data_IF_574875111794
#
_entry.id   IF_574875111794
#
_cell.length_a   1.000
_cell.length_b   1.000
_cell.length_c   1.000
_cell.angle_alpha   90.00
_cell.angle_beta   90.00
_cell.angle_gamma   90.00
#
_symmetry.space_group_name_H-M   'P 1'
#
loop_
_entity.id
_entity.type
_entity.pdbx_description
1 polymer ?
#
# COMPACT_ATOMS: atom_id res chain seq x y z
N UNK A 1 -13.71 4.97 2.06
CA UNK A 1 -14.25 3.62 1.38
C UNK A 1 -15.53 3.05 1.69
N UNK A 2 -16.33 3.34 1.20
CA UNK A 2 -17.64 2.40 1.34
C UNK A 2 -18.22 1.66 0.66
N UNK A 3 -18.89 0.27 1.10
CA UNK A 3 -19.18 -0.66 0.19
C UNK A 3 -20.74 -1.09 0.86
N UNK A 4 -21.39 -1.21 -0.11
CA UNK A 4 -22.70 -1.77 -0.18
C UNK A 4 -23.03 -3.07 0.77
N UNK A 5 -23.70 -3.26 1.40
CA UNK A 5 -24.26 -4.06 3.01
C UNK A 5 -23.96 -5.61 2.37
N UNK A 6 -24.90 -5.61 1.21
CA UNK A 6 -24.89 -7.02 0.52
C UNK A 6 -23.81 -7.58 -0.13
N UNK A 7 -22.99 -6.66 -0.21
CA UNK A 7 -21.56 -7.15 -1.18
C UNK A 7 -20.64 -7.83 -0.13
N UNK A 8 -20.64 -6.45 1.35
CA UNK A 8 -20.34 -7.11 1.75
C UNK A 8 -19.83 -8.05 3.07
N UNK A 9 -21.91 -8.69 3.46
CA UNK A 9 -21.97 -9.80 3.77
C UNK A 9 -22.03 -11.25 2.78
N UNK A 10 -21.72 -11.17 1.32
CA UNK A 10 -21.77 -11.84 0.52
C UNK A 10 -20.07 -12.17 0.61
N UNK A 11 -19.28 -11.35 0.92
CA UNK A 11 -17.79 -11.57 0.84
C UNK A 11 -17.12 -12.02 2.04
N UNK A 12 -18.42 -12.27 2.77
CA UNK A 12 -17.44 -12.43 4.41
C UNK A 12 -17.39 -11.75 5.39
N UNK A 13 -17.97 -10.26 5.28
CA UNK A 13 -16.90 -9.22 6.15
C UNK A 13 -15.48 -8.86 5.50
N UNK A 14 -15.01 -8.16 7.00
CA UNK A 14 -13.26 -7.90 7.26
C UNK A 14 -13.06 -9.00 7.24
N UNK A 15 -11.84 -9.65 6.37
CA UNK A 15 -10.58 -10.59 7.10
C UNK A 15 -9.65 -9.95 8.00
N UNK A 16 -10.10 -10.81 9.02
CA UNK A 16 -9.17 -10.62 10.22
C UNK A 16 -7.73 -10.67 10.16
N UNK A 17 -7.16 -11.52 9.42
CA UNK A 17 -5.86 -12.07 8.86
C UNK A 17 -4.90 -10.87 8.66
N UNK A 18 -6.07 -9.98 7.51
CA UNK A 18 -5.47 -8.93 6.83
C UNK A 18 -5.55 -7.11 8.05
N UNK A 19 -6.47 -7.59 9.02
CA UNK A 19 -6.37 -6.84 9.79
C UNK A 19 -5.22 -5.88 10.63
N UNK A 20 -4.89 -4.57 10.86
CA UNK A 20 -3.90 -4.17 11.87
C UNK A 20 -3.66 -5.24 13.29
N UNK A 21 -3.06 -5.86 13.30
CA UNK A 21 -2.53 -6.71 14.40
C UNK A 21 -1.04 -6.80 14.60
N UNK A 22 -0.88 -6.03 16.00
CA UNK A 22 0.35 -5.75 16.62
C UNK A 22 1.17 -4.83 15.85
N UNK A 23 2.58 -5.27 16.40
CA UNK A 23 3.84 -4.07 15.86
C UNK A 23 3.61 -3.37 14.53
N UNK A 24 3.34 -4.14 13.62
CA UNK A 24 3.25 -4.17 12.57
C UNK A 24 1.64 -4.62 11.90
N UNK A 25 1.00 -3.60 11.47
CA UNK A 25 -0.58 -3.59 10.90
C UNK A 25 -0.04 -3.84 9.63
N UNK A 26 -0.49 -4.75 8.67
CA UNK A 26 -0.47 -5.16 7.46
C UNK A 26 -1.83 -3.73 6.57
N UNK A 27 -3.12 -3.44 7.25
CA UNK A 27 -3.44 -2.30 6.97
C UNK A 27 -3.59 -2.60 5.27
N UNK A 28 -4.01 -3.69 4.89
CA UNK A 28 -4.47 -3.97 3.05
C UNK A 28 -5.83 -4.26 3.30
N UNK A 29 -6.81 -4.86 4.67
CA UNK A 29 -7.82 -5.10 4.73
C UNK A 29 -9.10 -4.68 3.81
N UNK A 30 -8.76 -3.50 3.52
CA UNK A 30 -9.56 -2.89 2.58
C UNK A 30 -9.54 -3.05 0.96
N UNK A 31 -8.14 -3.52 0.86
CA UNK A 31 -7.99 -3.90 -0.30
C UNK A 31 -8.24 -5.43 -0.72
N UNK A 32 -7.63 -6.14 0.39
CA UNK A 32 -8.02 -8.03 0.13
C UNK A 32 -9.37 -7.76 0.37
N UNK A 33 -10.10 -7.08 0.92
CA UNK A 33 -12.63 -6.80 0.70
C UNK A 33 -12.37 -6.29 -0.74
N UNK A 34 -11.94 -5.33 -1.54
CA UNK A 34 -12.29 -4.84 -2.52
C UNK A 34 -12.66 -6.54 -3.83
N UNK A 35 -11.23 -7.00 -3.74
CA UNK A 35 -10.51 -8.09 -4.33
C UNK A 35 -11.26 -9.27 -4.37
N UNK A 36 -11.75 -9.59 -3.18
CA UNK A 36 -12.89 -10.81 -2.82
C UNK A 36 -14.53 -10.33 -3.01
N UNK A 37 -14.57 -8.78 -2.87
CA UNK A 37 -16.32 -8.67 -3.44
C UNK A 37 -16.43 -8.62 -5.04
N UNK A 38 -15.26 -8.33 -5.69
CA UNK A 38 -15.17 -9.12 -7.10
C UNK A 38 -14.74 -10.15 -8.02
N UNK A 39 -14.35 -11.49 -6.59
CA UNK A 39 -14.88 -12.33 -7.06
C UNK A 39 -15.79 -13.13 -6.71
N UNK A 40 -16.43 -12.57 -5.35
CA UNK A 40 -17.57 -13.21 -5.19
C UNK A 40 -19.34 -12.60 -5.18
N UNK A 41 -19.01 -11.38 -6.14
CA UNK A 41 -20.42 -10.85 -6.48
C UNK A 41 -20.28 -10.25 -7.76
N UNK A 42 -20.76 -11.42 -9.02
CA UNK A 42 -20.30 -11.30 -10.09
C UNK A 42 -21.09 -9.55 -10.64
N UNK A 43 -20.57 -8.98 -11.11
CA UNK A 43 -20.52 -7.61 -12.12
C UNK A 43 -20.90 -6.90 -10.82
N UNK A 44 -19.84 -6.91 -10.01
CA UNK A 44 -19.35 -6.22 -8.68
C UNK A 44 -18.56 -4.81 -9.46
N UNK A 45 -18.55 -2.94 -9.51
CA UNK A 45 -17.74 -1.99 -9.78
C UNK A 45 -17.49 -1.75 -8.84
N UNK A 46 -15.54 -1.82 -8.87
CA UNK A 46 -14.90 -0.30 -8.22
C UNK A 46 -15.07 0.83 -8.76
N UNK A 47 -15.94 2.23 -7.78
CA UNK A 47 -15.57 3.19 -8.41
C UNK A 47 -15.04 4.10 -7.52
N UNK A 48 -14.32 5.00 -8.34
CA UNK A 48 -13.67 6.30 -7.63
C UNK A 48 -14.50 7.82 -7.99
N UNK A 49 -14.77 8.03 -6.34
CA UNK A 49 -15.58 8.97 -6.40
C UNK A 49 -14.60 10.08 -5.68
N UNK A 50 -14.56 10.89 -6.54
CA UNK A 50 -13.41 12.35 -6.05
C UNK A 50 -14.05 12.97 -5.17
N UNK A 51 -15.81 13.18 -5.18
CA UNK A 51 -16.48 14.27 -4.25
C UNK A 51 -16.17 13.29 -2.75
N UNK A 52 -16.43 12.14 -3.11
CA UNK A 52 -16.63 11.03 -1.42
C UNK A 52 -14.92 11.83 -0.65
N UNK A 53 -15.11 12.69 0.11
CA UNK A 53 -14.13 13.50 0.97
C UNK A 53 -14.01 13.20 2.50
N UNK A 54 -12.77 13.35 2.87
CA UNK A 54 -12.91 13.00 4.36
C UNK A 54 -11.60 13.85 5.10
N UNK A 55 -11.46 14.18 6.09
CA UNK A 55 -10.64 14.71 6.49
C UNK A 55 -9.76 13.93 7.79
N UNK A 56 -8.93 13.45 7.41
CA UNK A 56 -8.23 12.57 8.51
C UNK A 56 -7.35 12.98 8.90
N UNK A 57 -7.32 12.59 10.92
CA UNK A 57 -6.15 13.74 11.70
C UNK A 57 -5.00 12.73 11.35
N UNK A 58 -4.06 13.19 11.56
CA UNK A 58 -2.71 12.79 11.71
C UNK A 58 -2.07 13.03 12.76
N UNK A 59 -2.03 11.90 13.72
CA UNK A 59 -1.43 12.46 14.80
C UNK A 59 0.62 12.63 15.15
N UNK A 60 0.98 13.79 15.60
CA UNK A 60 2.48 13.42 15.48
C UNK A 60 3.47 12.62 15.61
N UNK A 61 2.90 11.99 16.42
CA UNK A 61 3.46 10.90 16.11
C UNK A 61 4.23 9.69 15.28
N UNK A 62 3.07 10.10 13.98
CA UNK A 62 3.52 9.62 13.17
C UNK A 62 3.88 10.38 11.34
N UNK A 63 4.28 11.65 12.01
CA UNK A 63 4.85 12.57 11.58
C UNK A 63 6.18 12.41 11.38
N UNK A 64 6.93 11.04 11.79
CA UNK A 64 8.50 11.35 12.24
C UNK A 64 9.30 9.88 11.24
N UNK A 65 10.38 10.39 10.53
CA UNK A 65 11.06 9.09 9.90
C UNK A 65 10.94 7.85 10.65
N UNK A 66 11.34 7.48 11.66
CA UNK A 66 10.26 5.77 12.31
C UNK A 66 9.43 5.03 11.91
N UNK A 67 8.20 6.22 12.52
CA UNK A 67 7.19 5.86 11.86
C UNK A 67 7.15 5.29 10.36
N UNK A 68 7.59 6.39 9.87
CA UNK A 68 7.94 6.47 7.58
C UNK A 68 8.30 5.01 7.34
N UNK A 69 9.50 4.51 7.98
CA UNK A 69 10.23 3.83 7.65
C UNK A 69 9.38 2.19 7.91
N UNK A 70 9.34 2.61 9.01
CA UNK A 70 8.31 0.95 9.78
C UNK A 70 6.97 1.06 9.33
N UNK A 71 6.09 2.04 8.68
CA UNK A 71 5.14 1.91 7.59
C UNK A 71 5.50 1.49 6.22
N UNK A 72 6.45 1.82 5.79
CA UNK A 72 6.81 0.98 4.40
C UNK A 72 7.43 0.08 4.83
N UNK A 73 7.92 -0.77 5.49
CA UNK A 73 8.22 -2.05 5.45
C UNK A 73 7.39 -3.08 5.82
N UNK A 74 6.33 -1.96 6.87
CA UNK A 74 4.93 -3.20 6.57
C UNK A 74 4.18 -3.48 5.78
N UNK A 75 3.76 -2.05 4.40
CA UNK A 75 3.31 -2.09 3.73
C UNK A 75 3.78 -3.60 2.64
N UNK A 76 5.18 -3.49 2.42
CA UNK A 76 6.12 -4.68 1.92
C UNK A 76 5.59 -5.67 2.36
N UNK A 77 5.55 -6.15 3.79
CA UNK A 77 4.92 -7.07 4.22
C UNK A 77 3.27 -7.70 3.76
N UNK A 78 2.73 -6.21 4.13
CA UNK A 78 1.25 -6.84 3.66
C UNK A 78 0.72 -6.82 2.20
N UNK A 79 1.86 -6.14 1.11
CA UNK A 79 1.62 -6.86 -0.22
C UNK A 79 1.93 -8.19 -0.47
N UNK A 80 3.57 -8.94 -0.16
CA UNK A 80 3.38 -10.37 0.32
C UNK A 80 2.90 -10.83 0.90
N UNK A 81 1.90 -10.37 1.62
CA UNK A 81 0.78 -11.45 2.13
C UNK A 81 -0.48 -12.05 1.29
N UNK A 82 -0.87 -10.48 0.78
CA UNK A 82 -1.84 -10.28 -0.44
C UNK A 82 -1.27 -10.87 -1.84
N UNK A 83 -0.34 -11.45 -2.10
CA UNK A 83 0.05 -11.56 -3.53
C UNK A 83 -0.12 -13.23 -2.75
N UNK A 84 -0.11 -13.56 -1.74
CA UNK A 84 -0.32 -15.54 -1.58
C UNK A 84 -1.77 -15.74 -1.71
N UNK A 85 -2.75 -14.67 -1.17
CA UNK A 85 -3.96 -14.91 -1.53
C UNK A 85 -5.07 -14.73 -2.50
N UNK A 86 -4.28 -13.31 -3.20
CA UNK A 86 -4.97 -13.54 -4.21
C UNK A 86 -4.36 -13.29 -6.14
N UNK A 87 -3.02 -14.29 -5.26
CA UNK A 87 -2.09 -14.57 -6.73
C UNK A 87 -1.53 -13.31 -7.33
N UNK A 88 -0.14 -13.50 -7.98
CA UNK A 88 0.67 -12.55 -8.55
C UNK A 88 0.59 -11.58 -9.65
N UNK A 89 -0.71 -11.95 -10.54
CA UNK A 89 -1.25 -11.22 -11.58
C UNK A 89 -2.00 -10.22 -11.26
N UNK A 90 -3.04 -10.15 -10.53
CA UNK A 90 -4.18 -9.22 -10.12
C UNK A 90 -4.25 -7.81 -9.37
N UNK A 91 -2.49 -8.01 -7.95
CA UNK A 91 -2.56 -7.32 -6.85
C UNK A 91 -1.93 -6.39 -7.36
N UNK A 92 -0.86 -6.11 -8.11
CA UNK A 92 0.57 -5.70 -8.26
C UNK A 92 0.57 -4.85 -9.44
N UNK A 93 -0.43 -5.48 -10.57
CA UNK A 93 0.16 -4.47 -11.94
C UNK A 93 -0.58 -3.14 -12.05
N UNK A 94 -1.20 -2.59 -11.47
CA UNK A 94 -1.22 -0.88 -11.53
C UNK A 94 0.04 -0.39 -10.53
N UNK A 95 0.27 -1.48 -9.67
CA UNK A 95 1.26 -0.96 -8.85
C UNK A 95 2.68 -1.16 -9.83
N UNK A 96 3.04 -1.96 -10.57
CA UNK A 96 4.33 -1.85 -11.28
C UNK A 96 4.49 -0.46 -12.18
N UNK A 97 3.00 0.03 -12.62
CA UNK A 97 3.28 1.09 -13.40
C UNK A 97 3.58 2.05 -12.81
N UNK A 98 3.28 2.75 -12.04
CA UNK A 98 3.43 3.13 -10.63
C UNK A 98 4.95 3.24 -10.24
N UNK A 99 5.27 1.91 -9.52
CA UNK A 99 6.72 1.94 -9.55
C UNK A 99 7.43 2.17 -10.75
N UNK A 100 7.39 1.62 -11.49
CA UNK A 100 8.34 2.00 -12.81
C UNK A 100 8.41 3.46 -13.81
N UNK A 101 6.93 4.42 -13.17
CA UNK A 101 7.08 5.25 -14.20
C UNK A 101 6.27 6.43 -13.28
N UNK A 102 5.99 6.60 -11.76
CA UNK A 102 5.66 7.58 -11.02
C UNK A 102 6.96 7.95 -9.89
N UNK A 103 7.49 6.92 -10.01
CA UNK A 103 8.11 7.50 -8.59
C UNK A 103 10.34 7.61 -9.31
N UNK A 104 10.36 7.09 -10.01
CA UNK A 104 11.19 7.67 -11.04
C UNK A 104 11.18 8.91 -11.36
N UNK A 105 10.21 9.34 -11.91
CA UNK A 105 9.92 10.71 -12.04
C UNK A 105 9.64 11.73 -11.31
N UNK A 106 9.46 11.63 -9.89
CA UNK A 106 9.48 11.82 -8.86
C UNK A 106 10.61 12.06 -8.14
N UNK A 107 12.10 11.23 -8.49
CA UNK A 107 12.71 11.61 -8.42
C UNK A 107 13.52 12.31 -8.76
N UNK A 108 13.42 12.57 -10.18
CA UNK A 108 14.36 13.39 -11.01
C UNK A 108 14.12 15.01 -10.80
N UNK A 109 12.27 14.92 -10.87
CA UNK A 109 11.43 16.06 -10.47
C UNK A 109 11.97 17.28 -9.15
N UNK A 110 12.35 15.80 -8.11
CA UNK A 110 12.53 16.79 -6.95
C UNK A 110 13.85 16.89 -6.94
N UNK A 111 15.06 16.33 -7.56
CA UNK A 111 16.37 16.59 -7.94
C UNK A 111 16.17 18.08 -8.82
N UNK A 112 15.84 17.93 -9.86
CA UNK A 112 15.54 19.02 -10.23
C UNK A 112 15.27 20.57 -9.42
N UNK A 113 13.86 20.12 -9.05
CA UNK A 113 13.67 21.63 -8.03
C UNK A 113 14.39 21.82 -6.92
N UNK A 114 15.39 21.47 -6.55
CA UNK A 114 16.61 21.68 -5.57
C UNK A 114 17.60 22.57 -6.28
N UNK A 115 18.21 21.63 -7.84
CA UNK A 115 19.11 22.40 -8.64
C UNK A 115 18.90 23.60 -8.94
N UNK A 116 17.61 23.83 -9.77
CA UNK A 116 17.32 25.24 -10.25
C UNK A 116 16.40 26.24 -8.50
N UNK A 117 16.51 25.85 -7.41
CA UNK A 117 16.18 26.50 -6.32
C UNK A 117 14.84 26.95 -6.15
N UNK A 118 13.75 25.78 -6.93
CA UNK A 118 12.69 26.14 -6.75
C UNK A 118 11.89 25.72 -5.68
N UNK A 119 12.56 24.30 -5.22
CA UNK A 119 11.89 23.45 -3.88
C UNK A 119 13.42 23.39 -3.02
N UNK A 120 13.57 23.92 -2.18
CA UNK A 120 14.69 23.31 -1.16
C UNK A 120 14.33 22.02 -0.66
N UNK A 121 12.95 21.67 -0.40
CA UNK A 121 12.40 20.48 -0.10
C UNK A 121 12.60 19.04 -0.79
N UNK A 122 13.15 19.34 -2.27
CA UNK A 122 13.24 18.56 -3.39
C UNK A 122 13.85 17.10 -3.51
N UNK A 123 14.99 17.37 -2.70
CA UNK A 123 16.35 17.04 -2.32
C UNK A 123 15.29 15.65 -1.27
N UNK A 124 15.45 16.02 -0.12
CA UNK A 124 14.64 15.75 1.21
C UNK A 124 13.14 14.43 0.65
N UNK A 125 12.37 15.40 -0.62
CA UNK A 125 11.27 14.22 -0.89
C UNK A 125 11.98 13.02 -2.11
N UNK A 126 13.27 13.37 -2.84
CA UNK A 126 13.50 12.44 -3.79
C UNK A 126 14.42 11.00 -2.94
N UNK A 127 14.61 11.95 -2.02
CA UNK A 127 15.37 10.66 -0.90
C UNK A 127 14.56 9.79 -0.03
N UNK A 128 13.29 10.54 0.04
CA UNK A 128 12.38 10.15 1.11
C UNK A 128 11.63 8.66 -0.26
N UNK A 129 11.35 9.22 -1.34
CA UNK A 129 11.06 8.04 -2.26
C UNK A 129 11.60 6.70 -2.60
N UNK A 130 12.90 6.95 -2.54
CA UNK A 130 14.26 6.02 -2.93
C UNK A 130 13.72 5.20 -1.68
N UNK A 131 14.00 5.76 -0.39
CA UNK A 131 13.85 5.18 0.91
C UNK A 131 12.80 4.48 0.98
N UNK A 132 11.57 4.82 0.42
CA UNK A 132 10.70 4.18 0.90
C UNK A 132 10.41 2.58 -0.31
N UNK A 133 10.72 2.74 -1.32
CA UNK A 133 11.18 2.09 -2.17
C UNK A 133 12.01 0.77 -1.44
N UNK A 134 13.10 0.94 -1.23
CA UNK A 134 14.06 0.41 -0.99
C UNK A 134 13.77 -0.97 0.47
N UNK A 135 12.81 -0.05 1.57
CA UNK A 135 12.40 -0.07 2.72
C UNK A 135 11.11 -1.50 2.67
N UNK A 136 9.92 -0.40 1.47
CA UNK A 136 8.81 -1.42 1.19
C UNK A 136 9.57 -2.96 0.52
N UNK A 137 10.62 -3.10 -0.60
CA UNK A 137 10.89 -4.01 -1.29
C UNK A 137 11.90 -4.97 -0.05
N UNK A 138 12.68 -4.72 1.02
CA UNK A 138 12.60 -5.37 1.45
C UNK A 138 11.41 -5.57 2.55
N UNK A 139 10.92 -5.17 3.22
CA UNK A 139 9.53 -5.54 3.78
C UNK A 139 8.71 -6.75 2.81
N UNK A 140 8.41 -6.37 1.59
CA UNK A 140 7.49 -7.35 0.35
C UNK A 140 8.88 -9.21 0.76
N UNK A 141 10.15 -8.88 1.05
CA UNK A 141 11.18 -10.06 0.12
C UNK A 141 11.02 -10.77 1.81
N UNK A 142 11.01 -10.13 3.04
CA UNK A 142 11.05 -10.73 4.05
C UNK A 142 9.38 -11.24 3.94
N UNK A 143 8.49 -10.47 4.18
CA UNK A 143 7.16 -11.25 4.08
C UNK A 143 6.76 -12.97 3.38
N UNK A 144 7.86 -12.55 2.02
CA UNK A 144 7.72 -13.62 1.07
C UNK A 144 8.31 -14.94 1.67
N UNK A 145 9.83 -14.51 2.34
CA UNK A 145 10.51 -15.95 3.11
C UNK A 145 9.68 -16.47 4.23
N UNK A 146 8.89 -15.50 5.20
CA UNK A 146 8.36 -15.84 6.27
C UNK A 146 6.92 -17.17 5.97
N UNK A 147 6.93 -16.65 4.38
CA UNK A 147 5.55 -17.55 4.05
C UNK A 147 5.78 -18.64 3.36
N UNK A 148 6.92 -18.93 2.85
CA UNK A 148 7.50 -20.02 2.56
C UNK A 148 7.92 -20.97 3.86
N UNK A 149 8.60 -20.27 4.73
CA UNK A 149 8.70 -21.35 5.80
C UNK A 149 7.90 -21.78 6.95
N UNK A 150 6.59 -21.55 6.36
CA UNK A 150 5.63 -21.65 6.92
C UNK A 150 4.54 -22.90 6.65
N UNK A 151 4.88 -23.06 5.29
CA UNK A 151 4.48 -24.12 4.11
C UNK A 151 5.41 -25.40 4.08
N UNK A 152 6.88 -24.95 4.99
CA UNK A 152 7.42 -26.50 5.15
C UNK A 152 7.32 -27.38 6.17
#
# INVERSE_FOLDING_TARGET
MSVRRDALEAAGGFSADMARRGRYPLGVDDTELCIRVQRTVPGSVLVYAPEARARHKVPRSRETWRYFLTRCFAEGRAKAALTTVSGPGTSLSSERSYVVRVLPAGVVRGVADAVTGRNRGGLQRSLAIVTALLVTSAGYVAGRLRAMGQRA
#
